data_IF_729632852646
#
_entry.id   IF_729632852646
#
_cell.length_a   1.000
_cell.length_b   1.000
_cell.length_c   1.000
_cell.angle_alpha   90.00
_cell.angle_beta   90.00
_cell.angle_gamma   90.00
#
_symmetry.space_group_name_H-M   'P 1'
#
loop_
_entity.id
_entity.type
_entity.pdbx_description
1 polymer ?
#
# COMPACT_ATOMS: atom_id res chain seq x y z
N UNK A 1 12.78 -23.11 31.32
CA UNK A 1 12.82 -23.34 29.86
C UNK A 1 13.71 -24.90 29.88
N UNK A 2 12.45 -25.80 28.94
CA UNK A 2 13.21 -27.37 29.08
C UNK A 2 14.32 -27.46 28.58
N UNK A 3 15.63 -28.60 29.25
CA UNK A 3 16.54 -29.28 29.28
C UNK A 3 16.69 -30.31 27.88
N UNK A 4 17.50 -30.03 27.22
CA UNK A 4 17.74 -31.36 26.35
C UNK A 4 18.23 -32.89 27.08
N UNK A 5 17.24 -33.67 26.88
CA UNK A 5 17.85 -35.19 27.64
C UNK A 5 18.76 -35.81 26.86
N UNK A 6 19.39 -35.17 25.83
CA UNK A 6 20.71 -35.41 25.20
C UNK A 6 22.20 -34.45 25.47
N UNK A 7 22.22 -33.55 25.59
CA UNK A 7 23.14 -32.69 25.77
C UNK A 7 23.01 -31.99 26.92
N UNK A 8 21.66 -32.12 27.60
CA UNK A 8 21.85 -30.97 28.67
C UNK A 8 22.07 -29.68 28.81
N UNK A 9 21.97 -29.35 27.38
CA UNK A 9 21.91 -27.30 27.46
C UNK A 9 20.25 -27.25 26.95
N UNK A 10 20.11 -25.47 27.68
CA UNK A 10 18.36 -25.44 27.37
C UNK A 10 17.86 -25.80 26.26
N UNK A 11 16.50 -25.97 25.54
CA UNK A 11 15.95 -26.49 24.41
C UNK A 11 14.37 -25.18 24.44
N UNK A 12 15.31 -23.88 23.23
CA UNK A 12 13.45 -23.31 23.43
C UNK A 12 12.29 -24.02 22.37
N UNK A 13 12.83 -24.81 21.22
CA UNK A 13 12.04 -25.43 19.96
C UNK A 13 12.88 -26.63 20.21
N UNK A 14 12.35 -27.98 20.17
CA UNK A 14 12.79 -28.91 19.80
C UNK A 14 11.62 -29.94 19.39
N UNK A 15 12.23 -31.36 19.32
CA UNK A 15 10.85 -32.52 19.52
C UNK A 15 11.08 -33.27 20.91
N UNK A 16 9.80 -33.51 20.79
CA UNK A 16 9.18 -34.64 22.18
C UNK A 16 8.89 -35.71 21.84
N UNK A 17 9.48 -37.04 22.63
CA UNK A 17 9.06 -38.05 22.04
C UNK A 17 8.19 -38.38 23.24
N UNK A 18 7.13 -39.38 22.67
CA UNK A 18 6.11 -39.62 21.96
C UNK A 18 5.88 -40.60 23.51
N UNK A 19 6.80 -41.44 23.95
CA UNK A 19 7.08 -42.65 25.27
C UNK A 19 7.83 -41.75 26.78
N UNK A 20 9.16 -41.60 26.10
CA UNK A 20 9.70 -40.90 27.71
C UNK A 20 9.21 -39.34 27.91
N UNK A 21 8.37 -38.60 27.13
CA UNK A 21 8.42 -37.44 27.30
C UNK A 21 9.75 -36.05 27.28
N UNK A 22 10.22 -36.41 27.01
CA UNK A 22 11.26 -36.17 26.92
C UNK A 22 12.15 -34.87 25.80
N UNK A 23 12.09 -33.64 25.77
CA UNK A 23 12.58 -32.84 24.74
C UNK A 23 13.96 -32.70 24.55
N UNK A 24 14.17 -32.86 23.38
CA UNK A 24 15.55 -32.80 22.33
C UNK A 24 15.38 -31.81 21.05
N UNK A 25 17.00 -30.99 21.58
CA UNK A 25 17.35 -30.63 20.38
C UNK A 25 16.65 -31.12 18.90
N UNK A 26 16.54 -30.76 17.34
CA UNK A 26 16.41 -31.54 16.19
C UNK A 26 17.76 -32.18 15.92
N UNK A 27 18.89 -31.56 15.91
CA UNK A 27 19.93 -32.59 15.65
C UNK A 27 20.33 -33.77 16.95
N UNK A 28 19.20 -33.68 18.03
CA UNK A 28 19.91 -34.35 18.97
C UNK A 28 19.64 -35.54 19.00
N UNK A 29 18.23 -34.86 17.88
CA UNK A 29 16.92 -36.33 18.01
C UNK A 29 17.48 -36.90 16.82
N UNK A 30 18.26 -36.68 15.99
CA UNK A 30 18.73 -37.32 14.53
C UNK A 30 17.64 -37.07 13.93
N UNK A 31 16.86 -35.67 13.45
CA UNK A 31 15.73 -34.97 12.68
C UNK A 31 16.02 -33.73 12.04
N UNK A 32 15.62 -33.57 11.28
CA UNK A 32 15.94 -31.82 10.90
C UNK A 32 14.75 -31.37 11.46
N UNK A 33 14.88 -30.04 12.11
CA UNK A 33 13.31 -29.52 11.88
C UNK A 33 12.32 -29.38 10.81
N UNK A 34 12.54 -28.75 9.83
CA UNK A 34 11.29 -28.68 8.53
C UNK A 34 11.04 -30.54 8.53
N UNK A 35 11.76 -31.12 8.73
CA UNK A 35 11.15 -33.10 8.58
C UNK A 35 10.68 -33.72 9.43
N UNK A 36 10.49 -32.66 11.21
CA UNK A 36 9.77 -32.91 12.42
C UNK A 36 8.49 -31.96 12.55
N UNK A 37 8.66 -30.83 11.96
CA UNK A 37 7.70 -29.88 11.77
C UNK A 37 6.31 -30.57 10.45
N UNK A 38 6.68 -30.98 9.66
CA UNK A 38 5.67 -31.45 8.29
C UNK A 38 5.35 -33.48 9.10
N UNK A 39 5.94 -34.00 10.13
CA UNK A 39 5.07 -34.75 10.67
C UNK A 39 3.35 -34.98 10.99
N UNK A 40 2.68 -33.58 10.87
CA UNK A 40 1.54 -33.69 11.42
C UNK A 40 1.17 -34.03 12.88
N UNK A 41 0.11 -34.99 12.22
CA UNK A 41 -0.55 -35.99 13.62
C UNK A 41 0.59 -36.72 14.02
N UNK A 42 1.49 -37.11 13.16
CA UNK A 42 2.43 -38.70 13.39
C UNK A 42 3.51 -37.78 14.52
N UNK A 43 3.48 -36.77 14.93
CA UNK A 43 4.39 -36.33 16.01
C UNK A 43 3.98 -37.21 17.37
N UNK A 44 2.87 -37.29 17.40
CA UNK A 44 2.25 -38.05 18.22
C UNK A 44 2.69 -39.47 18.47
N UNK A 45 3.06 -39.55 17.43
CA UNK A 45 3.66 -41.26 17.69
C UNK A 45 5.32 -41.12 17.56
N UNK A 46 5.50 -39.74 17.18
CA UNK A 46 7.51 -39.94 17.05
C UNK A 46 8.17 -40.29 18.31
N UNK A 47 9.11 -41.33 18.67
CA UNK A 47 9.71 -41.64 19.47
C UNK A 47 11.51 -40.78 19.25
N UNK A 48 11.96 -40.87 20.49
CA UNK A 48 12.96 -40.69 20.52
C UNK A 48 14.49 -41.53 19.95
N UNK A 49 15.23 -41.44 19.35
CA UNK A 49 16.67 -42.54 19.31
C UNK A 49 16.47 -43.81 20.63
N UNK A 50 16.56 -43.00 22.10
CA UNK A 50 16.76 -44.04 22.84
C UNK A 50 15.78 -44.97 23.13
N UNK A 51 14.07 -44.06 23.07
CA UNK A 51 13.45 -45.16 23.24
C UNK A 51 12.95 -46.05 22.02
N UNK A 52 13.27 -45.34 20.53
CA UNK A 52 13.48 -46.59 19.58
C UNK A 52 14.35 -47.63 19.91
N UNK A 53 15.28 -47.68 20.74
CA UNK A 53 16.49 -48.88 20.42
C UNK A 53 15.80 -49.88 21.72
N UNK A 54 15.18 -49.15 22.68
CA UNK A 54 14.49 -50.01 24.06
C UNK A 54 13.26 -50.97 23.45
N UNK A 55 12.80 -50.72 22.14
CA UNK A 55 12.13 -51.85 21.93
C UNK A 55 12.35 -52.66 20.72
N UNK A 56 13.16 -53.73 21.57
CA UNK A 56 14.23 -54.51 20.79
C UNK A 56 14.74 -55.70 22.06
N UNK A 57 13.28 -56.10 22.92
CA UNK A 57 13.65 -57.51 23.40
C UNK A 57 12.15 -57.82 23.46
N UNK A 58 12.06 -58.69 23.43
CA UNK A 58 10.92 -60.18 23.79
C UNK A 58 9.25 -60.24 23.09
N UNK A 59 9.76 -61.16 22.23
CA UNK A 59 9.12 -62.39 22.04
C UNK A 59 8.59 -62.61 20.57
N UNK A 60 9.89 -63.84 20.21
CA UNK A 60 9.52 -64.96 19.05
C UNK A 60 10.00 -65.91 20.03
N UNK A 61 9.27 -67.11 20.50
CA UNK A 61 9.23 -68.39 20.50
C UNK A 61 9.82 -69.17 19.83
N UNK A 62 11.29 -69.22 20.66
CA UNK A 62 12.54 -71.01 20.13
C UNK A 62 11.76 -71.30 18.82
N UNK A 63 12.96 -72.04 17.81
CA UNK A 63 13.32 -72.95 17.46
C UNK A 63 14.59 -73.40 18.42
N UNK A 64 14.26 -74.72 18.50
CA UNK A 64 15.48 -75.68 19.65
C UNK A 64 16.45 -76.26 18.54
N UNK A 65 18.12 -75.23 19.24
CA UNK A 65 19.35 -76.03 18.85
C UNK A 65 19.83 -76.87 19.68
N UNK A 66 19.62 -78.05 19.80
CA UNK A 66 20.24 -79.20 20.76
C UNK A 66 21.71 -79.91 20.15
N UNK A 67 22.78 -79.59 20.72
CA UNK A 67 23.71 -80.31 19.85
C UNK A 67 23.95 -81.62 21.19
N UNK A 68 24.63 -82.87 20.38
CA UNK A 68 25.47 -83.88 20.63
C UNK A 68 24.71 -85.27 21.16
N UNK A 69 25.32 -86.47 21.66
CA UNK A 69 26.27 -86.83 21.49
C UNK A 69 27.11 -87.97 20.32
N UNK A 70 27.94 -88.19 20.72
CA UNK A 70 29.07 -89.17 19.90
C UNK A 70 28.69 -90.90 19.95
N UNK A 71 29.32 -91.15 18.65
CA UNK A 71 28.76 -92.71 18.69
C UNK A 71 28.83 -93.98 19.12
N UNK A 72 29.06 -95.27 19.22
CA UNK A 72 29.16 -95.47 17.28
C UNK A 72 27.79 -96.52 17.50
N UNK A 73 27.62 -97.49 16.17
CA UNK A 73 27.15 -98.79 15.98
C UNK A 73 25.60 -98.81 15.19
N UNK A 74 26.15 -99.35 14.36
CA UNK A 74 24.90 -100.24 13.14
C UNK A 74 24.33 -99.45 12.36
N UNK A 75 24.29 -100.51 10.80
CA UNK A 75 23.73 -100.21 9.87
C UNK A 75 22.64 -100.77 9.30
N UNK A 76 21.41 -99.91 8.86
CA UNK A 76 20.13 -100.60 9.02
C UNK A 76 19.66 -99.58 7.64
N UNK A 77 19.30 -100.24 6.62
CA UNK A 77 18.62 -99.51 5.72
C UNK A 77 16.85 -99.52 5.86
N UNK A 78 16.48 -97.95 5.98
CA UNK A 78 15.36 -97.62 5.78
C UNK A 78 14.65 -97.61 4.46
N UNK A 79 13.96 -98.52 3.90
CA UNK A 79 12.79 -98.19 2.84
C UNK A 79 12.11 -97.06 2.93
N UNK A 80 12.49 -96.29 1.94
CA UNK A 80 11.12 -95.14 1.72
C UNK A 80 10.39 -95.63 1.17
N UNK A 81 9.03 -95.68 1.89
CA UNK A 81 8.22 -96.48 0.79
C UNK A 81 7.07 -95.44 -0.38
N UNK A 82 6.71 -96.01 -1.14
CA UNK A 82 6.32 -95.83 -2.43
C UNK A 82 5.30 -94.31 -2.06
N UNK A 83 4.70 -94.41 -0.91
CA UNK A 83 3.11 -93.86 -0.44
C UNK A 83 4.14 -92.43 0.29
N UNK A 84 5.24 -92.59 0.75
CA UNK A 84 6.04 -91.04 1.01
C UNK A 84 6.54 -90.35 0.59
N UNK A 85 7.04 -90.86 -0.53
CA UNK A 85 7.56 -90.60 -1.78
C UNK A 85 6.46 -89.55 -2.78
N UNK A 86 5.32 -90.50 -3.23
CA UNK A 86 4.51 -89.68 -3.93
C UNK A 86 3.93 -88.52 -2.85
N UNK A 87 3.54 -88.49 -1.65
CA UNK A 87 3.15 -86.92 -0.39
C UNK A 87 4.27 -86.36 -0.83
N UNK A 88 5.79 -86.47 -0.96
CA UNK A 88 6.47 -85.45 -1.10
C UNK A 88 6.37 -84.57 -2.79
N UNK A 89 6.33 -85.39 -3.25
CA UNK A 89 5.86 -85.07 -4.74
C UNK A 89 4.93 -84.19 -5.15
N UNK A 90 4.00 -84.94 -4.42
CA UNK A 90 2.65 -83.78 -4.31
C UNK A 90 2.77 -82.48 -3.99
N UNK A 91 3.22 -82.44 -2.61
CA UNK A 91 3.81 -81.53 -1.27
C UNK A 91 4.72 -80.68 -2.87
N UNK A 92 5.91 -80.83 -3.81
CA UNK A 92 6.77 -80.21 -4.49
C UNK A 92 5.66 -79.47 -5.79
N UNK A 93 4.39 -80.94 -6.05
CA UNK A 93 3.24 -80.12 -7.04
C UNK A 93 3.07 -78.73 -6.58
N UNK A 94 2.19 -78.81 -5.42
CA UNK A 94 1.43 -77.94 -5.19
C UNK A 94 2.33 -76.70 -4.49
N UNK A 95 3.74 -76.67 -4.09
CA UNK A 95 4.89 -75.70 -4.48
C UNK A 95 4.98 -75.22 -5.59
N UNK A 96 5.14 -75.71 -6.70
CA UNK A 96 5.53 -75.56 -7.96
C UNK A 96 3.81 -74.90 -8.64
N UNK A 97 2.83 -75.63 -8.24
CA UNK A 97 1.44 -74.08 -8.49
C UNK A 97 1.82 -72.86 -8.02
N UNK A 98 2.22 -72.97 -6.47
CA UNK A 98 2.35 -71.54 -5.97
C UNK A 98 2.62 -70.63 -6.35
N UNK A 99 4.16 -71.29 -7.26
CA UNK A 99 5.03 -70.15 -8.02
C UNK A 99 4.36 -69.28 -9.09
N UNK A 100 3.39 -70.24 -10.16
CA UNK A 100 2.90 -69.59 -10.86
C UNK A 100 1.80 -68.23 -10.56
N UNK A 101 1.10 -68.86 -9.17
CA UNK A 101 0.45 -67.25 -8.70
C UNK A 101 1.60 -65.93 -8.60
N UNK A 102 2.41 -66.39 -7.83
CA UNK A 102 3.37 -65.26 -7.70
C UNK A 102 4.65 -64.78 -8.91
N UNK A 103 4.33 -65.64 -9.89
CA UNK A 103 4.76 -64.74 -11.12
C UNK A 103 3.56 -63.85 -11.54
N UNK A 104 2.45 -64.21 -11.68
CA UNK A 104 1.37 -63.20 -11.90
C UNK A 104 1.48 -61.71 -11.49
N UNK A 105 1.46 -62.32 -9.64
CA UNK A 105 1.91 -60.77 -9.00
C UNK A 105 3.05 -60.05 -9.04
N UNK A 106 4.21 -60.79 -9.80
CA UNK A 106 5.46 -60.38 -10.08
C UNK A 106 4.82 -59.15 -11.17
N UNK A 107 4.09 -59.72 -11.85
CA UNK A 107 3.66 -59.25 -13.55
C UNK A 107 2.84 -57.94 -12.86
N UNK A 108 1.76 -58.44 -12.31
CA UNK A 108 1.29 -57.26 -11.27
C UNK A 108 1.82 -56.09 -10.87
N UNK A 109 3.00 -56.56 -9.95
CA UNK A 109 3.44 -55.53 -9.51
C UNK A 109 4.68 -54.36 -10.38
N UNK A 110 5.33 -55.40 -11.14
CA UNK A 110 5.66 -54.73 -12.06
C UNK A 110 4.89 -53.37 -13.27
N UNK A 111 3.81 -54.29 -13.86
CA UNK A 111 2.77 -52.92 -14.41
C UNK A 111 2.46 -51.85 -13.54
N UNK A 112 2.02 -52.23 -12.42
CA UNK A 112 2.00 -51.39 -11.24
C UNK A 112 3.43 -50.26 -10.70
N UNK A 113 4.61 -50.65 -10.93
CA UNK A 113 5.50 -49.73 -10.97
C UNK A 113 5.72 -49.00 -12.41
N UNK A 114 5.91 -49.80 -13.11
CA UNK A 114 5.44 -48.66 -14.94
C UNK A 114 4.92 -47.75 -14.40
N UNK A 115 3.52 -48.06 -14.28
CA UNK A 115 2.88 -46.73 -14.00
C UNK A 115 2.86 -45.62 -13.09
N UNK A 116 3.35 -45.71 -12.13
CA UNK A 116 4.20 -45.31 -10.96
C UNK A 116 4.75 -44.39 -11.49
N UNK A 117 5.90 -44.94 -12.42
CA UNK A 117 7.25 -44.30 -12.96
C UNK A 117 6.80 -43.00 -13.90
N UNK A 118 6.11 -43.98 -14.92
CA UNK A 118 4.97 -42.91 -15.37
C UNK A 118 4.33 -41.59 -15.08
N UNK A 119 3.33 -41.61 -14.24
CA UNK A 119 2.52 -40.93 -12.69
C UNK A 119 3.81 -40.17 -12.55
N UNK A 120 4.97 -40.38 -12.06
CA UNK A 120 6.15 -39.61 -11.39
C UNK A 120 6.84 -38.73 -12.28
N UNK A 121 6.95 -38.78 -13.69
CA UNK A 121 7.66 -38.10 -14.53
C UNK A 121 6.64 -37.24 -14.86
N UNK A 122 5.57 -37.63 -15.34
CA UNK A 122 3.97 -36.47 -15.30
C UNK A 122 4.27 -35.42 -14.35
N UNK A 123 4.25 -36.01 -12.76
CA UNK A 123 4.37 -35.12 -11.56
C UNK A 123 5.05 -33.96 -11.74
N UNK A 124 6.26 -34.62 -11.87
CA UNK A 124 7.56 -33.50 -12.26
C UNK A 124 8.00 -32.92 -13.73
N UNK A 125 7.18 -32.92 -14.50
CA UNK A 125 7.17 -32.27 -15.54
C UNK A 125 5.91 -30.73 -14.76
N UNK A 126 4.73 -31.12 -14.49
CA UNK A 126 4.22 -30.10 -14.10
C UNK A 126 4.44 -29.40 -12.52
N UNK A 127 5.59 -30.07 -11.81
CA UNK A 127 6.43 -29.34 -11.17
C UNK A 127 7.35 -28.35 -11.69
N UNK A 128 7.99 -28.86 -12.31
CA UNK A 128 9.32 -27.60 -13.10
C UNK A 128 7.66 -26.38 -14.27
N UNK A 129 7.28 -27.08 -14.62
CA UNK A 129 6.14 -25.83 -15.19
C UNK A 129 5.79 -25.14 -14.36
N UNK A 130 5.81 -25.14 -12.99
CA UNK A 130 4.73 -24.30 -11.89
C UNK A 130 5.88 -23.70 -11.15
N UNK A 131 7.20 -24.23 -11.19
CA UNK A 131 8.36 -23.51 -11.29
C UNK A 131 8.44 -22.09 -11.83
N UNK A 132 8.48 -22.32 -13.10
CA UNK A 132 8.63 -21.60 -14.43
C UNK A 132 7.71 -20.42 -14.02
N UNK A 133 6.54 -20.83 -13.70
CA UNK A 133 5.30 -19.93 -13.57
C UNK A 133 5.46 -19.47 -12.31
N UNK A 134 5.65 -19.67 -11.32
CA UNK A 134 6.20 -19.34 -10.03
C UNK A 134 7.34 -18.14 -9.86
N UNK A 135 8.71 -18.06 -10.52
CA UNK A 135 9.61 -17.37 -11.03
C UNK A 135 9.02 -16.05 -11.97
N UNK A 136 8.27 -16.18 -13.11
CA UNK A 136 7.79 -15.43 -14.23
C UNK A 136 6.55 -14.47 -13.10
N UNK A 137 6.14 -14.74 -12.32
CA UNK A 137 5.03 -14.25 -11.14
C UNK A 137 5.86 -12.93 -10.61
N UNK A 138 7.23 -14.06 -9.55
CA UNK A 138 7.62 -13.48 -8.86
C UNK A 138 8.20 -12.07 -9.52
N UNK A 139 8.87 -12.31 -10.75
CA UNK A 139 9.33 -11.81 -11.37
C UNK A 139 8.32 -10.01 -11.68
N UNK A 140 7.32 -10.10 -12.18
CA UNK A 140 6.14 -9.63 -12.06
C UNK A 140 5.49 -8.33 -11.44
N UNK A 141 5.46 -8.91 -9.94
CA UNK A 141 5.18 -8.57 -8.89
C UNK A 141 6.39 -7.43 -8.35
N UNK A 142 7.77 -7.71 -8.29
CA UNK A 142 8.92 -6.90 -8.46
C UNK A 142 8.72 -5.66 -9.42
N UNK A 143 8.54 -5.74 -10.65
CA UNK A 143 7.73 -4.78 -11.73
C UNK A 143 6.52 -3.76 -11.12
N UNK A 144 5.60 -4.63 -10.36
CA UNK A 144 4.43 -3.77 -9.87
C UNK A 144 4.92 -3.34 -8.57
N UNK A 145 5.73 -3.50 -7.87
CA UNK A 145 6.37 -2.91 -6.88
C UNK A 145 7.14 -1.26 -7.41
N UNK A 146 7.77 -2.08 -8.55
CA UNK A 146 8.57 -0.89 -8.93
C UNK A 146 7.86 0.27 -9.46
N UNK A 147 6.79 -0.05 -10.47
CA UNK A 147 5.95 0.92 -10.67
C UNK A 147 5.10 1.72 -9.65
N UNK A 148 4.24 0.97 -9.01
CA UNK A 148 4.22 1.72 -7.53
C UNK A 148 5.02 3.07 -6.79
N UNK A 149 5.96 2.74 -6.61
CA UNK A 149 7.20 3.89 -6.68
C UNK A 149 7.47 5.28 -7.52
N UNK A 150 7.09 4.57 -8.40
CA UNK A 150 7.20 5.55 -9.89
C UNK A 150 5.60 6.52 -9.66
N UNK A 151 4.78 5.32 -9.26
CA UNK A 151 3.31 6.31 -9.43
C UNK A 151 3.49 7.25 -8.17
N UNK A 152 3.92 7.35 -6.63
CA UNK A 152 4.03 7.88 -5.99
C UNK A 152 4.90 9.36 -5.97
N UNK A 153 6.12 8.74 -6.63
CA UNK A 153 6.83 9.81 -7.40
C UNK A 153 6.52 10.76 -8.15
N UNK A 154 5.58 10.32 -9.38
CA UNK A 154 4.92 11.23 -10.24
C UNK A 154 3.40 11.85 -9.54
N UNK A 155 3.11 11.49 -8.98
CA UNK A 155 1.78 12.00 -8.04
C UNK A 155 2.15 13.45 -7.20
N UNK A 156 3.83 13.54 -6.69
CA UNK A 156 4.35 14.34 -5.52
C UNK A 156 5.46 15.23 -7.13
N UNK A 157 5.03 14.88 -8.33
CA UNK A 157 6.00 15.58 -9.13
C UNK A 157 4.73 16.54 -9.66
N UNK A 158 3.31 15.75 -10.19
CA UNK A 158 2.18 16.69 -10.68
C UNK A 158 1.92 17.76 -9.40
N UNK A 159 1.69 17.75 -8.16
CA UNK A 159 0.93 18.23 -7.04
C UNK A 159 2.43 19.75 -6.96
N UNK A 160 3.24 19.19 -7.40
CA UNK A 160 4.59 20.29 -7.28
C UNK A 160 4.38 21.38 -8.15
N UNK A 161 3.54 20.88 -9.54
CA UNK A 161 3.78 21.36 -10.94
C UNK A 161 1.99 22.49 -10.40
N UNK A 162 1.38 21.75 -9.85
CA UNK A 162 0.13 22.68 -9.99
C UNK A 162 0.42 23.74 -8.84
N UNK A 163 1.06 23.79 -7.89
CA UNK A 163 1.25 24.56 -6.67
C UNK A 163 2.15 25.63 -8.11
N UNK A 164 3.20 25.41 -8.81
CA UNK A 164 3.94 26.06 -9.62
C UNK A 164 2.79 26.92 -10.56
N UNK A 165 2.31 26.04 -11.36
CA UNK A 165 0.81 27.08 -12.10
C UNK A 165 0.39 27.67 -11.36
N UNK A 166 -0.09 27.58 -10.00
CA UNK A 166 -0.62 28.28 -9.11
C UNK A 166 -0.28 29.34 -9.26
N UNK A 167 1.25 29.83 -8.58
CA UNK A 167 1.50 30.53 -8.28
C UNK A 167 2.18 31.68 -9.44
N UNK A 168 2.09 30.76 -10.46
CA UNK A 168 2.69 31.62 -11.75
C UNK A 168 1.13 32.34 -12.70
N UNK A 169 0.10 32.04 -12.62
CA UNK A 169 -1.13 32.37 -12.53
C UNK A 169 -1.18 33.78 -11.87
N UNK A 170 -1.25 33.55 -10.18
CA UNK A 170 -1.52 34.82 -9.31
C UNK A 170 -0.28 35.39 -9.90
N UNK A 171 0.89 35.39 -9.92
CA UNK A 171 2.32 36.24 -10.42
C UNK A 171 1.72 37.12 -11.48
N UNK A 172 1.29 36.81 -12.85
CA UNK A 172 0.08 37.48 -14.22
C UNK A 172 -0.40 38.42 -13.33
N UNK A 173 -1.40 38.12 -12.32
CA UNK A 173 -2.31 39.22 -11.68
C UNK A 173 -1.70 40.37 -10.66
N UNK A 174 -0.57 40.63 -10.53
CA UNK A 174 -0.13 40.82 -9.30
C UNK A 174 -0.25 42.47 -9.82
N UNK A 175 -0.37 42.91 -10.85
CA UNK A 175 -0.35 44.07 -11.63
C UNK A 175 -1.73 44.72 -11.40
N UNK A 176 -2.56 43.60 -11.12
CA UNK A 176 -3.79 44.08 -11.26
C UNK A 176 -5.21 44.24 -9.75
N UNK A 177 -6.00 44.96 -10.54
CA UNK A 177 -7.13 45.31 -9.73
C UNK A 177 -8.38 44.74 -10.42
N UNK A 178 -8.82 43.92 -9.07
CA UNK A 178 -10.58 43.88 -9.40
C UNK A 178 -11.78 45.00 -9.03
N UNK A 179 -12.24 45.19 -9.69
CA UNK A 179 -13.47 46.08 -8.94
C UNK A 179 -15.03 45.77 -9.58
N UNK A 180 -15.79 45.66 -8.11
CA UNK A 180 -17.38 44.73 -8.21
C UNK A 180 -18.08 45.52 -7.84
N UNK A 181 -19.16 45.62 -8.81
CA UNK A 181 -20.52 46.22 -8.22
C UNK A 181 -20.60 47.41 -9.07
N UNK A 182 -19.76 47.97 -9.71
CA UNK A 182 -20.51 48.41 -10.93
C UNK A 182 -21.10 48.39 -12.06
N UNK A 183 -22.78 48.83 -12.21
CA UNK A 183 -23.44 48.63 -13.04
C UNK A 183 -23.22 48.42 -14.92
N UNK A 184 -23.77 47.73 -15.43
CA UNK A 184 -23.12 47.82 -17.01
C UNK A 184 -23.76 48.51 -17.32
N UNK A 185 -23.63 49.76 -18.47
CA UNK A 185 -23.69 50.64 -19.36
C UNK A 185 -23.45 50.66 -20.78
N UNK A 186 -24.45 50.40 -21.57
CA UNK A 186 -23.73 50.38 -23.03
C UNK A 186 -23.11 51.87 -23.55
N UNK A 187 -21.86 51.86 -24.13
CA UNK A 187 -20.82 52.48 -24.59
C UNK A 187 -20.15 53.17 -22.99
N UNK A 188 -20.23 52.68 -22.25
CA UNK A 188 -19.66 52.60 -20.69
C UNK A 188 -17.84 53.08 -20.74
N UNK A 189 -17.57 54.57 -20.68
CA UNK A 189 -15.98 54.33 -20.63
C UNK A 189 -15.65 53.66 -19.16
N UNK A 190 -14.58 52.86 -19.25
CA UNK A 190 -14.37 52.00 -17.69
C UNK A 190 -13.16 52.81 -17.39
N UNK A 191 -12.53 53.38 -17.96
CA UNK A 191 -11.15 54.12 -17.45
C UNK A 191 -11.56 55.57 -16.60
N UNK A 192 -12.84 56.03 -16.88
CA UNK A 192 -13.48 57.30 -16.74
C UNK A 192 -13.66 57.04 -15.70
N UNK A 193 -14.56 55.50 -14.94
CA UNK A 193 -15.06 55.01 -13.96
C UNK A 193 -13.95 54.75 -13.15
N UNK A 194 -12.80 54.37 -13.68
CA UNK A 194 -11.96 54.23 -12.28
C UNK A 194 -10.76 55.25 -11.90
N UNK A 195 -10.57 56.26 -13.07
CA UNK A 195 -10.47 57.38 -12.43
C UNK A 195 -11.32 58.38 -11.31
N UNK A 196 -12.87 58.18 -11.63
CA UNK A 196 -13.65 58.82 -10.61
C UNK A 196 -14.03 58.02 -9.57
N UNK A 197 -13.43 56.62 -9.35
CA UNK A 197 -13.21 55.69 -8.14
C UNK A 197 -11.50 56.13 -7.32
N UNK A 198 -10.81 56.56 -7.97
CA UNK A 198 -9.42 56.83 -7.59
C UNK A 198 -9.51 58.60 -7.07
N UNK A 199 -10.54 59.25 -7.77
CA UNK A 199 -10.25 60.62 -7.13
C UNK A 199 -11.36 60.58 -6.02
N UNK A 200 -12.39 59.69 -5.85
CA UNK A 200 -13.63 59.13 -4.30
C UNK A 200 -12.72 58.84 -3.21
N UNK A 201 -11.41 58.30 -3.76
CA UNK A 201 -10.75 57.66 -2.67
C UNK A 201 -9.54 58.44 -2.28
N UNK A 202 -9.50 59.60 -2.55
CA UNK A 202 -8.14 60.62 -2.20
C UNK A 202 -7.15 59.87 -3.21
N UNK A 203 -7.75 59.50 -4.02
CA UNK A 203 -5.83 58.31 -4.59
C UNK A 203 -5.76 59.34 -6.50
N UNK A 204 -5.19 60.12 -6.43
CA UNK A 204 -5.06 61.20 -7.81
C UNK A 204 -4.20 59.65 -9.30
N UNK A 205 -5.65 59.17 -9.80
CA UNK A 205 -4.74 58.27 -11.14
C UNK A 205 -4.70 58.75 -12.43
N UNK A 206 -3.82 58.61 -12.81
CA UNK A 206 -3.31 59.37 -14.33
C UNK A 206 -3.66 57.77 -15.24
N UNK A 207 -4.19 58.45 -16.64
CA UNK A 207 -4.05 57.60 -17.51
C UNK A 207 -2.76 56.81 -18.12
N UNK A 208 -2.03 57.30 -18.14
CA UNK A 208 -0.44 56.65 -18.66
C UNK A 208 -0.28 56.02 -17.21
N UNK A 209 -0.74 55.51 -15.86
CA UNK A 209 -0.37 54.44 -15.06
C UNK A 209 -1.16 52.98 -15.49
N UNK A 210 -1.91 53.20 -16.26
CA UNK A 210 -2.84 52.38 -16.67
C UNK A 210 -2.38 51.81 -18.06
N UNK A 211 -2.22 49.93 -17.90
CA UNK A 211 -1.71 49.28 -19.11
C UNK A 211 -3.28 49.04 -20.00
N UNK A 212 -4.28 48.55 -19.16
CA UNK A 212 -5.21 48.03 -19.88
C UNK A 212 -6.81 48.27 -18.52
N UNK A 213 -8.06 48.72 -18.99
CA UNK A 213 -9.23 48.12 -18.54
C UNK A 213 -10.19 47.37 -19.37
N UNK A 214 -11.12 46.48 -18.49
CA UNK A 214 -12.10 45.46 -18.99
C UNK A 214 -12.62 44.64 -18.18
N UNK A 215 -13.93 44.65 -18.85
CA UNK A 215 -14.83 43.79 -18.30
C UNK A 215 -14.25 42.09 -18.32
N UNK A 216 -14.41 41.52 -17.25
CA UNK A 216 -14.52 39.98 -17.39
C UNK A 216 -15.56 39.31 -16.95
N UNK A 217 -15.95 38.25 -17.27
CA UNK A 217 -16.92 37.51 -17.38
C UNK A 217 -17.17 36.94 -15.94
N UNK A 218 -18.31 37.06 -14.95
CA UNK A 218 -18.51 36.86 -14.34
C UNK A 218 -18.66 35.04 -14.37
N UNK A 219 -18.86 34.02 -13.35
CA UNK A 219 -19.63 33.07 -13.08
C UNK A 219 -21.19 33.02 -13.22
N UNK A 220 -21.89 33.86 -12.17
CA UNK A 220 -23.40 34.51 -12.59
C UNK A 220 -23.42 34.91 -13.83
N UNK A 221 -23.96 34.76 -14.93
CA UNK A 221 -24.73 35.83 -15.91
C UNK A 221 -25.19 36.95 -15.85
N UNK A 222 -26.34 36.41 -14.27
CA UNK A 222 -27.35 37.82 -14.20
C UNK A 222 -26.49 38.30 -13.36
N UNK A 223 -25.49 38.93 -13.01
CA UNK A 223 -24.54 39.29 -12.18
C UNK A 223 -23.59 40.83 -13.04
N UNK A 224 -23.44 41.81 -12.28
CA UNK A 224 -22.89 42.72 -13.21
C UNK A 224 -20.90 42.51 -13.60
N UNK A 225 -21.01 42.16 -14.43
CA UNK A 225 -19.27 41.78 -15.39
C UNK A 225 -18.02 42.58 -14.40
N UNK A 226 -17.41 42.11 -13.35
CA UNK A 226 -16.46 42.61 -12.86
C UNK A 226 -15.56 43.94 -13.67
N UNK A 227 -14.67 44.61 -13.72
CA UNK A 227 -13.96 45.32 -14.15
C UNK A 227 -12.33 45.05 -13.29
N UNK A 228 -11.96 44.72 -14.41
CA UNK A 228 -10.25 44.42 -14.19
C UNK A 228 -9.43 45.61 -14.54
N UNK A 229 -8.44 46.55 -14.02
CA UNK A 229 -7.51 47.28 -14.03
C UNK A 229 -5.62 47.19 -14.13
N UNK A 230 -5.25 47.09 -15.24
CA UNK A 230 -4.06 46.57 -15.31
C UNK A 230 -3.13 47.66 -15.30
N UNK A 231 -2.36 47.70 -14.50
CA UNK A 231 -1.41 48.98 -13.72
C UNK A 231 0.06 48.75 -14.73
N UNK A 232 0.29 49.37 -15.08
CA UNK A 232 1.94 49.74 -15.10
C UNK A 232 3.25 49.41 -13.76
N UNK A 233 2.54 50.06 -13.24
CA UNK A 233 3.40 50.12 -11.69
C UNK A 233 2.83 49.55 -10.61
N UNK A 234 3.31 47.54 -10.24
CA UNK A 234 2.52 47.49 -8.75
C UNK A 234 2.26 48.40 -7.74
N UNK A 235 3.33 49.08 -7.68
CA UNK A 235 3.46 49.91 -6.19
C UNK A 235 1.96 50.54 -6.54
N UNK A 236 1.68 51.63 -7.73
CA UNK A 236 0.46 52.22 -7.73
C UNK A 236 -0.46 51.74 -7.65
N UNK A 237 -0.91 50.13 -7.99
CA UNK A 237 -1.88 49.45 -8.07
C UNK A 237 -1.94 49.05 -6.37
N UNK A 238 -0.93 49.13 -5.45
CA UNK A 238 -1.09 48.69 -4.49
C UNK A 238 -1.50 49.57 -3.67
N UNK A 239 -0.96 51.16 -3.65
CA UNK A 239 -1.27 52.42 -3.20
C UNK A 239 -3.10 52.79 -3.26
N UNK A 240 -3.43 52.77 -4.54
CA UNK A 240 -4.82 52.48 -5.04
C UNK A 240 -5.37 51.80 -4.61
N UNK A 241 -5.09 50.36 -4.32
CA UNK A 241 -6.27 49.57 -3.67
C UNK A 241 -5.73 49.50 -1.98
N UNK A 242 -4.84 50.18 -1.59
CA UNK A 242 -4.79 50.25 0.05
C UNK A 242 -5.64 51.55 0.61
N UNK A 243 -6.08 52.63 -0.24
CA UNK A 243 -6.47 53.94 -0.45
C UNK A 243 -8.31 53.54 -0.42
N UNK A 244 -8.60 52.87 -1.51
CA UNK A 244 -9.71 51.96 -1.30
C UNK A 244 -10.26 51.62 -0.28
N UNK A 245 -9.44 50.84 0.32
CA UNK A 245 -9.78 49.69 1.29
C UNK A 245 -10.04 50.96 2.72
N UNK A 246 -8.96 51.95 2.51
CA UNK A 246 -8.84 53.01 3.59
C UNK A 246 -10.46 53.46 3.64
N UNK A 247 -10.89 54.37 2.64
CA UNK A 247 -11.75 54.68 2.25
C UNK A 247 -13.35 53.83 2.54
N UNK A 248 -13.23 52.78 1.94
CA UNK A 248 -14.46 51.62 2.83
C UNK A 248 -14.24 51.57 4.30
N UNK A 249 -13.45 51.70 4.89
CA UNK A 249 -13.41 51.34 6.53
C UNK A 249 -14.14 52.73 7.00
N UNK A 250 -13.99 53.73 6.11
CA UNK A 250 -14.88 54.98 7.01
C UNK A 250 -16.28 54.94 6.37
N UNK A 251 -16.56 55.03 5.10
CA UNK A 251 -17.79 54.86 4.46
C UNK A 251 -17.53 54.04 3.56
N UNK A 252 -19.00 53.43 2.72
CA UNK A 252 -19.12 52.76 1.54
C UNK A 252 -19.11 53.59 0.49
N UNK A 253 -18.14 53.09 -0.35
CA UNK A 253 -17.91 53.59 -1.79
C UNK A 253 -18.76 53.36 -2.67
N UNK A 254 -19.86 53.99 -3.42
CA UNK A 254 -21.22 53.32 -3.73
C UNK A 254 -21.03 53.66 -5.29
N UNK A 255 -22.12 53.55 -6.14
CA UNK A 255 -21.75 53.75 -7.39
C UNK A 255 -22.19 55.58 -7.46
N UNK A 256 -23.35 56.21 -6.45
CA UNK A 256 -23.66 57.48 -6.75
C UNK A 256 -22.83 58.04 -6.34
N UNK A 257 -21.81 57.38 -5.15
CA UNK A 257 -20.71 58.48 -4.61
C UNK A 257 -19.42 58.90 -5.90
N UNK A 258 -19.45 58.24 -6.81
CA UNK A 258 -18.67 58.50 -7.96
C UNK A 258 -19.41 58.67 -9.38
N UNK A 259 -20.84 58.89 -9.60
CA UNK A 259 -21.77 60.19 -10.47
C UNK A 259 -22.47 59.09 -10.98
N UNK A 260 -22.38 57.64 -10.91
CA UNK A 260 -23.25 56.74 -11.73
C UNK A 260 -24.23 56.41 -10.87
N UNK A 261 -25.32 56.17 -11.53
CA UNK A 261 -27.06 55.84 -11.52
C UNK A 261 -27.04 54.42 -10.22
N UNK A 262 -27.86 54.32 -9.57
CA UNK A 262 -28.09 53.32 -8.62
C UNK A 262 -27.42 53.56 -7.52
N UNK A 263 -27.39 52.51 -6.26
CA UNK A 263 -27.01 52.97 -5.38
C UNK A 263 -25.75 51.70 -4.88
N UNK A 264 -25.20 50.83 -5.94
CA UNK A 264 -24.10 49.79 -5.64
C UNK A 264 -23.44 50.13 -4.85
N UNK A 265 -23.04 49.02 -4.10
CA UNK A 265 -21.75 49.06 -3.34
C UNK A 265 -20.82 48.50 -4.15
N UNK A 266 -19.96 49.19 -4.12
CA UNK A 266 -18.26 49.20 -5.37
C UNK A 266 -17.32 48.75 -4.16
N UNK A 267 -16.58 47.92 -4.59
CA UNK A 267 -15.59 46.95 -3.88
C UNK A 267 -14.18 46.95 -4.69
N UNK A 268 -12.81 47.62 -3.95
CA UNK A 268 -11.48 47.60 -5.12
C UNK A 268 -11.19 46.63 -4.19
N UNK A 269 -10.84 45.11 -4.69
CA UNK A 269 -10.21 44.03 -4.57
C UNK A 269 -8.46 43.62 -5.54
N UNK A 270 -7.38 43.12 -4.90
CA UNK A 270 -6.92 42.46 -5.72
C UNK A 270 -7.44 41.66 -6.61
N UNK A 271 -6.92 41.33 -7.98
CA UNK A 271 -7.05 40.53 -8.91
C UNK A 271 -6.82 38.57 -8.65
N UNK A 272 -7.34 38.18 -7.76
CA UNK A 272 -7.09 36.89 -7.67
C UNK A 272 -7.55 35.80 -8.34
N UNK A 273 -6.70 34.78 -8.44
CA UNK A 273 -7.22 33.61 -9.55
C UNK A 273 -8.55 32.55 -8.62
N UNK A 274 -9.06 32.27 -9.77
CA UNK A 274 -10.04 31.29 -9.13
C UNK A 274 -9.83 30.07 -8.04
N UNK A 275 -8.65 29.46 -7.60
CA UNK A 275 -7.99 28.90 -6.84
C UNK A 275 -8.09 29.81 -5.54
N UNK A 276 -7.51 31.20 -5.67
CA UNK A 276 -7.04 31.43 -4.99
C UNK A 276 -8.31 32.57 -4.02
N UNK A 277 -9.56 32.79 -4.60
CA UNK A 277 -10.80 33.17 -4.19
C UNK A 277 -11.50 31.80 -3.72
N UNK A 278 -11.05 30.78 -3.72
CA UNK A 278 -11.48 29.49 -3.19
C UNK A 278 -10.87 29.26 -1.90
N UNK A 279 -9.85 29.42 -2.35
CA UNK A 279 -9.19 29.57 -1.01
C UNK A 279 -9.27 30.42 -0.02
N UNK A 280 -9.33 31.62 -0.11
CA UNK A 280 -9.59 32.86 0.42
C UNK A 280 -11.07 32.65 1.32
N UNK A 281 -11.77 31.77 0.58
CA UNK A 281 -12.75 31.52 1.05
C UNK A 281 -12.94 30.16 2.35
N UNK A 282 -12.35 29.52 2.05
CA UNK A 282 -12.30 28.27 3.04
C UNK A 282 -11.19 28.94 3.70
N UNK A 283 -10.50 29.56 3.86
CA UNK A 283 -9.45 30.83 4.72
C UNK A 283 -10.65 31.15 5.76
N UNK A 284 -11.38 31.93 5.20
CA UNK A 284 -12.64 32.60 6.10
C UNK A 284 -13.52 32.22 6.72
N UNK A 285 -14.01 30.60 6.34
CA UNK A 285 -14.47 29.53 7.18
C UNK A 285 -13.77 29.27 8.23
N UNK A 286 -12.67 28.97 7.94
CA UNK A 286 -11.37 28.33 8.90
C UNK A 286 -11.40 29.18 10.24
N UNK A 287 -11.17 30.49 9.62
CA UNK A 287 -11.07 31.62 10.74
C UNK A 287 -12.44 31.79 11.90
N UNK A 288 -13.38 31.64 11.11
CA UNK A 288 -14.28 31.59 12.06
C UNK A 288 -14.59 30.51 13.35
N UNK A 289 -14.18 29.37 12.31
CA UNK A 289 -14.10 28.17 13.21
C UNK A 289 -13.32 28.48 14.38
N UNK A 290 -11.92 28.64 14.08
CA UNK A 290 -10.52 28.65 14.87
C UNK A 290 -10.36 30.34 15.82
N UNK A 291 -11.66 31.09 15.70
CA UNK A 291 -11.85 31.90 16.38
C UNK A 291 -10.79 33.04 15.54
N UNK A 292 -10.07 32.86 14.33
CA UNK A 292 -9.00 34.26 14.12
C UNK A 292 -10.31 35.57 13.87
N UNK A 293 -9.74 36.82 14.77
CA UNK A 293 -9.94 37.84 14.56
C UNK A 293 -9.51 38.59 13.06
N UNK A 294 -8.52 38.05 11.97
CA UNK A 294 -8.31 38.45 10.73
C UNK A 294 -8.24 37.78 9.95
N UNK A 295 -8.97 38.37 8.74
CA UNK A 295 -8.45 37.34 7.32
C UNK A 295 -8.68 38.20 6.13
N UNK A 296 -7.91 38.59 5.71
CA UNK A 296 -7.20 40.02 4.56
C UNK A 296 -6.26 39.69 3.81
N UNK A 297 -6.57 40.05 2.46
CA UNK A 297 -5.78 39.65 1.12
C UNK A 297 -4.44 41.31 1.18
N UNK A 298 -3.06 40.83 0.87
CA UNK A 298 -2.63 42.37 0.54
C UNK A 298 -1.37 41.92 -0.31
N UNK A 299 -0.71 42.46 -0.94
CA UNK A 299 -0.03 41.88 -2.47
C UNK A 299 -0.63 40.48 -3.28
N UNK A 300 -1.71 40.10 -2.89
CA UNK A 300 -2.77 39.64 -3.99
C UNK A 300 -2.12 38.12 -2.52
N UNK A 301 -1.58 38.39 -1.37
CA UNK A 301 -1.71 36.81 -0.91
C UNK A 301 -2.39 36.95 0.30
N UNK A 302 -3.02 36.16 0.57
CA UNK A 302 -4.05 35.85 1.74
C UNK A 302 -3.14 35.33 2.91
N UNK A 303 -3.87 36.24 3.78
CA UNK A 303 -3.18 36.37 5.53
C UNK A 303 -4.12 36.45 6.41
N UNK A 304 -3.76 35.44 7.77
CA UNK A 304 -4.55 35.34 8.76
C UNK A 304 -3.71 36.15 9.95
N UNK A 305 -4.54 36.34 11.05
CA UNK A 305 -4.29 36.47 12.00
C UNK A 305 -4.99 36.60 13.12
N UNK A 306 -4.71 35.86 14.45
CA UNK A 306 -5.60 34.94 15.52
C UNK A 306 -6.29 36.17 15.93
N UNK A 307 -5.64 37.41 16.53
CA UNK A 307 -5.81 38.49 17.39
C UNK A 307 -4.49 39.32 17.37
N UNK A 308 -4.22 40.46 18.03
CA UNK A 308 -3.82 41.91 17.75
C UNK A 308 -2.38 41.46 18.40
N UNK A 309 -2.23 40.50 19.14
CA UNK A 309 -0.43 40.23 19.52
C UNK A 309 -0.22 38.93 18.82
N UNK A 310 -1.06 37.66 18.39
CA UNK A 310 -0.66 36.57 17.58
C UNK A 310 0.13 37.21 16.23
N UNK A 311 0.90 36.27 15.57
CA UNK A 311 2.00 36.44 14.38
C UNK A 311 0.89 36.91 12.94
N UNK A 312 1.22 37.36 12.03
CA UNK A 312 0.41 37.19 11.08
C UNK A 312 0.84 35.57 10.03
N UNK A 313 0.28 35.08 9.57
CA UNK A 313 0.18 33.33 8.92
C UNK A 313 -0.16 33.87 7.28
N UNK A 314 0.51 33.34 6.26
CA UNK A 314 0.06 33.52 4.78
C UNK A 314 -0.16 32.05 4.56
N UNK A 315 -1.31 31.84 3.99
CA UNK A 315 -2.18 30.65 3.75
C UNK A 315 -1.71 31.03 1.76
N UNK A 316 -0.88 30.17 1.52
CA UNK A 316 -0.65 30.02 0.11
C UNK A 316 -1.45 28.31 -0.85
N UNK A 317 -1.50 27.88 0.34
CA UNK A 317 -2.38 25.80 -0.29
C UNK A 317 -3.16 26.00 0.63
N UNK A 318 -3.98 24.55 0.23
CA UNK A 318 -5.31 24.75 1.59
C UNK A 318 -4.27 23.65 2.36
N UNK A 319 -2.97 22.56 2.37
CA UNK A 319 -2.37 22.41 3.83
C UNK A 319 -2.02 23.61 4.51
N UNK A 320 -1.77 24.97 3.97
CA UNK A 320 -0.97 26.00 5.01
C UNK A 320 -2.88 25.92 6.09
N UNK A 321 -3.93 25.87 6.10
CA UNK A 321 -5.18 25.85 6.70
C UNK A 321 -5.00 25.23 7.91
N UNK A 322 -4.17 24.07 8.08
CA UNK A 322 -3.93 23.47 9.45
C UNK A 322 -2.83 24.36 9.98
N UNK A 323 -2.04 25.56 9.78
CA UNK A 323 -1.29 26.67 10.74
C UNK A 323 -2.54 26.98 11.28
N UNK A 324 -3.48 27.51 11.28
CA UNK A 324 -4.15 28.11 11.77
C UNK A 324 -4.69 27.21 12.99
N UNK A 325 -4.38 27.52 14.16
CA UNK A 325 -5.07 26.97 15.50
C UNK A 325 -4.93 27.58 16.82
#
# INVERSE_FOLDING_TARGET
MPTCSKCKEQVADGADCSLCKSCLHFHCAGISEPGYRKLGDRKMTWRCPKCKQGQGQGKSPSQPSTTKPSGPTDLEHQEITPTQLMKEIKDIANKLNSLDSIVEDIKYLKDNLTQLQKSNVQTNNVIQELSKKIVHLESRVKEVECDKEKVVCLSQKVEKLEIQIQFKDQWARLNNAEIKGVPMKKGENLLDIVISIGSKVDFTLSKSQINYVTRVPNRDPNSAKPIIVCFNNRFVKEDFVTAARKYSSMSPLTTIAIGLQGNNRIFVNDHLTAYNKTLLNKTKTVAQEKNFQFVWVKNSKILARKNTTSPIISIKTERDLQKMI
#
